data_IF_426376582071
#
_entry.id   IF_426376582071
#
_cell.length_a   1.000
_cell.length_b   1.000
_cell.length_c   1.000
_cell.angle_alpha   90.00
_cell.angle_beta   90.00
_cell.angle_gamma   90.00
#
_symmetry.space_group_name_H-M   'P 1'
#
loop_
_entity.id
_entity.type
_entity.pdbx_description
1 polymer ?
#
# COMPACT_ATOMS: atom_id res chain seq x y z
N UNK A 1 22.85 -1.71 22.80
CA UNK A 1 22.95 -2.69 22.30
C UNK A 1 22.61 -3.17 20.95
N UNK A 2 22.50 -2.64 19.92
CA UNK A 2 22.70 -2.81 18.99
C UNK A 2 23.97 -3.12 17.59
N UNK A 3 24.75 -4.40 17.90
CA UNK A 3 26.10 -4.23 17.34
C UNK A 3 26.01 -4.83 16.45
N UNK A 4 24.80 -5.02 15.72
CA UNK A 4 24.95 -5.17 14.11
C UNK A 4 25.01 -3.86 13.43
N UNK A 5 25.81 -3.97 12.76
CA UNK A 5 26.13 -3.09 11.27
C UNK A 5 25.21 -3.13 10.59
N UNK A 6 24.26 -1.95 10.07
CA UNK A 6 23.70 -2.01 8.93
C UNK A 6 24.07 -2.74 7.77
N UNK A 7 24.89 -2.34 7.50
CA UNK A 7 25.86 -3.37 5.87
C UNK A 7 25.44 -4.61 6.59
N UNK A 8 25.95 -5.81 7.46
CA UNK A 8 25.73 -6.91 8.25
C UNK A 8 24.30 -7.10 7.78
N UNK A 9 23.45 -6.45 8.25
CA UNK A 9 21.74 -6.83 7.82
C UNK A 9 21.54 -6.91 6.22
N UNK A 10 21.95 -5.88 5.34
CA UNK A 10 22.04 -5.95 4.32
C UNK A 10 22.36 -7.09 3.70
N UNK A 11 23.72 -7.15 3.67
CA UNK A 11 24.55 -8.61 3.36
C UNK A 11 23.47 -9.90 3.49
N UNK A 12 23.30 -10.29 4.55
CA UNK A 12 22.00 -11.00 5.38
C UNK A 12 20.59 -11.37 4.26
N UNK A 13 20.26 -10.26 3.93
CA UNK A 13 18.88 -9.53 3.02
C UNK A 13 19.40 -10.07 2.10
N UNK A 14 20.24 -9.22 1.49
CA UNK A 14 20.88 -9.58 -0.09
C UNK A 14 20.81 -11.69 -0.30
N UNK A 15 21.29 -12.40 0.55
CA UNK A 15 21.60 -13.86 0.83
C UNK A 15 20.26 -14.16 0.53
N UNK A 16 19.48 -14.08 1.34
CA UNK A 16 17.99 -14.32 1.43
C UNK A 16 17.14 -13.83 0.36
N UNK A 17 17.65 -13.38 -0.33
CA UNK A 17 17.02 -12.28 -1.67
C UNK A 17 17.48 -12.98 -2.86
N UNK A 18 18.84 -13.63 -2.74
CA UNK A 18 19.45 -14.99 -3.91
C UNK A 18 18.70 -16.46 -3.78
N UNK A 19 18.47 -16.71 -2.49
CA UNK A 19 17.82 -17.81 -2.33
C UNK A 19 16.68 -18.14 -2.69
N UNK A 20 15.70 -17.01 -1.92
CA UNK A 20 13.94 -17.11 -2.39
C UNK A 20 13.53 -16.45 -3.46
N UNK A 21 14.34 -15.49 -3.90
CA UNK A 21 13.96 -14.60 -5.06
C UNK A 21 13.55 -13.32 -4.89
N UNK A 22 13.56 -12.24 -5.64
CA UNK A 22 13.37 -10.68 -4.86
C UNK A 22 11.34 -10.96 -5.22
N UNK A 23 11.28 -11.29 -5.58
CA UNK A 23 9.24 -11.82 -5.96
C UNK A 23 8.38 -12.38 -4.78
N UNK A 24 9.25 -13.31 -4.11
CA UNK A 24 8.69 -13.63 -2.98
C UNK A 24 8.48 -12.85 -2.15
N UNK A 25 9.55 -11.92 -1.24
CA UNK A 25 9.29 -10.76 -0.38
C UNK A 25 7.84 -9.80 -0.33
N UNK A 26 7.70 -9.87 -1.77
CA UNK A 26 6.40 -8.73 -1.80
C UNK A 26 4.81 -9.48 -1.40
N UNK A 27 5.15 -11.04 -2.05
CA UNK A 27 4.14 -12.10 -1.69
C UNK A 27 4.00 -12.40 -0.14
N UNK A 28 4.79 -12.66 0.28
CA UNK A 28 5.00 -12.89 1.84
C UNK A 28 4.37 -11.44 2.50
N UNK A 29 4.73 -10.97 2.23
CA UNK A 29 4.98 -9.32 2.94
C UNK A 29 3.23 -8.76 2.31
N UNK A 30 2.75 -9.27 1.15
CA UNK A 30 1.71 -9.03 1.41
C UNK A 30 0.14 -9.88 2.27
N UNK A 31 0.45 -10.85 2.21
CA UNK A 31 0.13 -12.04 3.09
C UNK A 31 0.32 -11.47 4.49
N UNK A 32 1.46 -11.43 4.65
CA UNK A 32 1.67 -10.54 6.61
C UNK A 32 0.96 -9.30 7.19
N UNK A 33 1.41 -8.66 6.21
CA UNK A 33 0.86 -7.36 5.93
C UNK A 33 -0.63 -7.00 6.23
N UNK A 34 -1.73 -8.15 5.57
CA UNK A 34 -3.26 -8.10 5.66
C UNK A 34 -3.39 -8.67 7.03
N UNK A 35 -2.58 -9.59 7.29
CA UNK A 35 -2.58 -10.40 8.98
C UNK A 35 -2.34 -9.01 9.92
N UNK A 36 -1.51 -8.43 9.96
CA UNK A 36 -0.92 -7.22 10.46
C UNK A 36 -1.64 -6.18 10.66
N UNK A 37 -2.42 -5.78 9.62
CA UNK A 37 -3.55 -5.16 9.87
C UNK A 37 -4.65 -5.03 10.62
N UNK A 38 -5.33 -7.16 10.09
CA UNK A 38 -6.23 -7.08 10.96
C UNK A 38 -6.31 -7.74 12.51
N UNK A 39 -4.83 -7.76 12.83
CA UNK A 39 -4.22 -7.61 13.99
C UNK A 39 -4.61 -6.72 15.00
N UNK A 40 -4.15 -5.45 14.32
CA UNK A 40 -4.19 -4.26 15.04
C UNK A 40 -5.39 -3.75 14.80
N UNK A 41 -6.45 -3.36 13.45
CA UNK A 41 -7.65 -3.31 13.92
C UNK A 41 -8.82 -4.41 15.01
N UNK A 42 -8.37 -5.25 15.07
CA UNK A 42 -9.15 -6.05 16.23
C UNK A 42 -8.25 -5.73 17.90
N UNK A 43 -7.02 -5.12 17.77
CA UNK A 43 -6.76 -4.50 18.98
C UNK A 43 -7.01 -3.16 19.36
N UNK A 44 -6.97 -2.12 17.93
CA UNK A 44 -7.87 -1.04 18.51
C UNK A 44 -9.03 -0.69 18.57
N UNK A 45 -9.81 -1.54 18.49
CA UNK A 45 -11.20 -1.46 18.77
C UNK A 45 -11.76 -2.47 19.75
N UNK A 46 -11.88 -2.13 20.55
CA UNK A 46 -12.85 -2.59 22.36
C UNK A 46 -14.05 -2.78 21.68
N UNK A 47 -14.35 -4.36 21.58
CA UNK A 47 -16.40 -4.00 21.55
C UNK A 47 -16.95 -2.90 21.11
N UNK A 48 -17.04 -2.69 19.94
CA UNK A 48 -18.69 -2.97 18.84
C UNK A 48 -18.41 -4.20 17.82
N UNK A 49 -19.72 -4.96 17.50
CA UNK A 49 -20.11 -5.97 16.42
C UNK A 49 -19.77 -5.27 15.39
N UNK A 50 -20.37 -6.24 14.38
CA UNK A 50 -19.50 -6.58 12.98
C UNK A 50 -19.97 -5.39 11.55
N UNK A 51 -18.17 -5.43 11.20
CA UNK A 51 -18.76 -5.24 9.52
C UNK A 51 -18.35 -6.29 8.74
N UNK A 52 -18.63 -6.95 8.13
CA UNK A 52 -18.62 -7.84 7.46
C UNK A 52 -19.03 -6.71 6.03
N UNK A 53 -18.87 -6.77 4.77
CA UNK A 53 -18.09 -7.05 3.62
C UNK A 53 -17.14 -6.45 2.91
N UNK A 54 -15.71 -6.85 2.90
CA UNK A 54 -15.33 -7.21 1.50
C UNK A 54 -15.39 -5.89 0.30
N UNK A 55 -14.12 -5.26 0.21
CA UNK A 55 -13.37 -5.99 -1.27
C UNK A 55 -11.69 -5.80 -0.79
N UNK A 56 -11.39 -7.17 -0.81
CA UNK A 56 -9.76 -7.84 -1.08
C UNK A 56 -9.28 -7.45 -2.86
N UNK A 57 -8.21 -7.06 -2.98
CA UNK A 57 -6.91 -6.87 -3.77
C UNK A 57 -7.31 -6.61 -5.53
N UNK A 58 -6.51 -5.88 -6.11
CA UNK A 58 -5.69 -6.45 -6.37
C UNK A 58 -4.43 -5.61 -5.68
N UNK A 59 -3.23 -6.11 -5.92
CA UNK A 59 -2.17 -6.28 -5.18
C UNK A 59 -1.47 -4.75 -6.07
N UNK A 60 -0.31 -4.15 -5.09
CA UNK A 60 0.98 -2.88 -5.86
C UNK A 60 0.80 -2.07 -6.31
N UNK A 61 0.04 -0.88 -5.73
CA UNK A 61 0.51 0.27 -6.26
C UNK A 61 0.66 1.07 -5.07
N UNK A 62 1.99 1.28 -4.68
CA UNK A 62 3.74 1.90 -4.63
C UNK A 62 3.92 2.07 -6.06
N UNK A 63 3.22 2.77 -6.89
CA UNK A 63 3.72 4.18 -7.45
C UNK A 63 2.23 5.15 -6.96
N UNK A 64 2.01 5.49 -6.21
CA UNK A 64 1.26 7.00 -5.46
C UNK A 64 1.32 7.70 -6.73
N UNK A 65 0.55 7.90 -7.82
CA UNK A 65 0.47 9.18 -8.72
C UNK A 65 -0.95 9.64 -8.47
N UNK A 66 -1.38 10.46 -7.47
CA UNK A 66 -2.58 11.16 -7.36
C UNK A 66 -2.35 12.66 -8.21
N UNK A 67 -2.60 12.82 -9.42
CA UNK A 67 -2.51 14.38 -9.64
C UNK A 67 -3.25 15.10 -9.15
N UNK A 68 -3.13 16.26 -8.37
CA UNK A 68 -4.67 17.61 -7.91
C UNK A 68 -4.46 18.27 -9.40
N UNK A 69 -6.09 18.57 -9.08
CA UNK A 69 -6.62 19.49 -10.40
C UNK A 69 -6.45 20.48 -10.14
N UNK A 70 -6.06 21.46 -11.16
CA UNK A 70 -5.68 22.67 -11.08
C UNK A 70 -6.51 23.20 -10.81
N UNK A 71 -7.96 23.37 -11.11
CA UNK A 71 -8.92 24.56 -11.27
C UNK A 71 -9.89 24.19 -9.99
N UNK A 72 -9.63 22.88 -9.42
CA UNK A 72 -10.81 22.68 -8.00
C UNK A 72 -9.39 22.52 -7.12
N UNK A 73 -8.46 21.95 -6.91
CA UNK A 73 -7.81 21.59 -5.83
C UNK A 73 -8.62 20.01 -5.49
N UNK A 74 -9.39 19.62 -5.02
CA UNK A 74 -9.74 17.79 -4.97
C UNK A 74 -9.16 17.29 -5.81
N UNK A 75 -8.57 16.42 -5.21
CA UNK A 75 -8.25 14.81 -5.56
C UNK A 75 -8.67 14.06 -6.72
N UNK A 76 -8.38 13.98 -8.11
CA UNK A 76 -9.07 13.33 -9.03
C UNK A 76 -8.50 12.31 -9.29
N UNK A 77 -9.11 10.95 -9.75
CA UNK A 77 -8.65 9.65 -10.03
C UNK A 77 -7.31 9.99 -11.56
N UNK A 78 -6.53 9.57 -11.86
CA UNK A 78 -5.53 9.87 -13.18
C UNK A 78 -6.69 9.62 -14.65
N UNK A 79 -7.27 8.58 -14.65
CA UNK A 79 -7.86 7.95 -15.36
C UNK A 79 -9.20 8.79 -16.36
N UNK A 80 -9.73 10.23 -15.79
CA UNK A 80 -11.07 10.17 -15.66
C UNK A 80 -10.84 12.08 -16.78
N UNK A 81 -11.77 11.43 -18.12
CA UNK A 81 -11.67 12.72 -18.99
C UNK A 81 -12.16 13.89 -18.16
N UNK A 82 -12.89 13.92 -17.57
CA UNK A 82 -13.89 15.10 -16.96
C UNK A 82 -13.75 15.12 -16.02
N UNK A 83 -13.48 16.16 -15.00
CA UNK A 83 -13.41 15.99 -13.85
C UNK A 83 -15.26 16.35 -12.81
N UNK A 84 -15.65 15.33 -12.05
CA UNK A 84 -16.87 15.23 -11.99
C UNK A 84 -17.86 15.97 -11.02
N UNK A 85 -16.52 17.23 -10.56
CA UNK A 85 -16.69 17.65 -9.53
C UNK A 85 -16.84 19.64 -10.04
N UNK A 86 -16.30 19.80 -11.32
CA UNK A 86 -16.34 21.24 -11.88
C UNK A 86 -16.51 20.75 -13.00
N UNK A 87 -16.77 19.63 -13.84
CA UNK A 87 -17.29 19.30 -15.26
C UNK A 87 -16.77 19.79 -16.45
N UNK A 88 -15.03 20.25 -16.10
CA UNK A 88 -13.79 20.44 -16.63
C UNK A 88 -13.46 19.25 -17.41
N UNK A 89 -12.96 19.26 -18.71
CA UNK A 89 -12.11 18.09 -19.05
C UNK A 89 -10.77 18.42 -18.50
N UNK A 90 -10.16 17.63 -18.13
CA UNK A 90 -8.67 17.30 -17.69
C UNK A 90 -7.89 16.57 -18.58
N UNK A 91 -8.25 16.61 -19.85
CA UNK A 91 -7.07 16.04 -20.56
C UNK A 91 -5.76 16.93 -21.05
N UNK A 92 -4.90 15.69 -20.16
CA UNK A 92 -3.48 16.28 -20.73
C UNK A 92 -3.29 16.59 -21.93
#
# INVERSE_FOLDING_TARGET
MFGYNLGTIIIILVIVLLLFGPRRLPELGDSIGKAIRSFKKAHDEPEVLPKEEAKASPAATAAAQTKPCPKCSKEVAPDIAFCPHCGQSLKA
#
